data_IF_362696326132
#
_entry.id   IF_362696326132
#
_cell.length_a   1.000
_cell.length_b   1.000
_cell.length_c   1.000
_cell.angle_alpha   90.00
_cell.angle_beta   90.00
_cell.angle_gamma   90.00
#
_symmetry.space_group_name_H-M   'P 1'
#
loop_
_entity.id
_entity.type
_entity.pdbx_description
1 polymer ?
#
# COMPACT_ATOMS: atom_id res chain seq x y z
N UNK A 1 -1.56 -14.28 29.26
CA UNK A 1 -0.80 -14.19 27.91
C UNK A 1 -2.52 -14.25 26.91
N UNK A 2 -3.88 -14.13 27.08
CA UNK A 2 -4.84 -13.62 26.83
C UNK A 2 -5.98 -12.99 25.85
N UNK A 3 -5.25 -11.74 26.82
CA UNK A 3 -6.28 -10.39 26.93
C UNK A 3 -5.80 -9.46 25.48
N UNK A 4 -5.13 -9.64 24.55
CA UNK A 4 -4.77 -9.22 23.19
C UNK A 4 -6.32 -9.85 21.62
N UNK A 5 -6.16 -11.16 21.72
CA UNK A 5 -7.45 -11.03 21.02
C UNK A 5 -8.95 -11.06 21.08
N UNK A 6 -9.44 -10.76 22.54
CA UNK A 6 -10.93 -9.88 22.85
C UNK A 6 -11.16 -8.41 22.21
N UNK A 7 -9.76 -7.74 22.04
CA UNK A 7 -9.98 -6.22 21.31
C UNK A 7 -10.20 -6.44 19.96
N UNK A 8 -9.41 -7.20 18.91
CA UNK A 8 -9.24 -7.17 17.97
C UNK A 8 -10.82 -8.24 17.22
N UNK A 9 -11.64 -8.86 18.31
CA UNK A 9 -12.82 -9.47 17.69
C UNK A 9 -14.16 -8.64 17.90
N UNK A 10 -13.59 -7.06 18.56
CA UNK A 10 -14.91 -6.36 18.85
C UNK A 10 -14.77 -5.64 17.47
N UNK A 11 -13.36 -5.30 16.66
CA UNK A 11 -13.79 -4.33 15.27
C UNK A 11 -14.46 -5.13 13.96
N UNK A 12 -14.05 -6.60 14.82
CA UNK A 12 -14.58 -7.28 13.47
C UNK A 12 -16.40 -7.79 13.59
N UNK A 13 -16.93 -7.73 14.98
CA UNK A 13 -18.57 -7.53 14.95
C UNK A 13 -18.95 -6.50 14.67
N UNK A 14 -18.56 -5.47 14.56
CA UNK A 14 -19.21 -4.26 14.65
C UNK A 14 -19.57 -3.64 12.93
N UNK A 15 -18.99 -4.33 11.69
CA UNK A 15 -19.63 -4.49 10.51
C UNK A 15 -21.01 -4.64 10.33
N UNK A 16 -21.65 -3.87 10.20
CA UNK A 16 -23.14 -3.63 9.36
C UNK A 16 -23.42 -4.39 8.52
N UNK A 17 -24.32 -5.02 8.74
CA UNK A 17 -24.82 -6.44 6.76
C UNK A 17 -24.87 -5.79 5.89
N UNK A 18 -23.75 -5.87 5.18
CA UNK A 18 -23.47 -5.79 3.34
C UNK A 18 -25.01 -6.20 2.75
N UNK A 19 -25.68 -4.88 2.63
CA UNK A 19 -26.92 -5.32 1.69
C UNK A 19 -26.63 -6.38 0.52
N UNK A 20 -27.49 -7.31 0.02
CA UNK A 20 -27.35 -7.68 -0.12
C UNK A 20 -27.12 -7.66 -1.58
N UNK A 21 -25.42 -7.93 -2.65
CA UNK A 21 -25.15 -7.72 -4.27
C UNK A 21 -25.81 -8.11 -5.35
N UNK A 22 -27.28 -7.49 -5.28
CA UNK A 22 -28.20 -8.08 -6.25
C UNK A 22 -28.08 -7.31 -7.04
N UNK A 23 -27.56 -7.46 -8.11
CA UNK A 23 -27.02 -6.71 -9.08
C UNK A 23 -25.77 -6.71 -10.21
N UNK A 24 -25.78 -7.98 -11.13
CA UNK A 24 -24.99 -8.51 -12.05
C UNK A 24 -24.55 -7.28 -12.91
N UNK A 25 -23.47 -6.93 -13.11
CA UNK A 25 -23.00 -5.96 -13.93
C UNK A 25 -21.60 -7.04 -14.14
N UNK A 26 -21.93 -7.69 -15.56
CA UNK A 26 -20.69 -8.56 -15.65
C UNK A 26 -19.51 -7.61 -16.63
N UNK A 27 -18.42 -7.84 -16.18
CA UNK A 27 -17.63 -7.24 -17.13
C UNK A 27 -18.08 -6.73 -18.60
N UNK A 28 -18.76 -7.08 -19.44
CA UNK A 28 -19.08 -7.20 -20.70
C UNK A 28 -20.05 -5.73 -20.61
N UNK A 29 -20.76 -5.40 -19.37
CA UNK A 29 -21.37 -4.36 -18.96
C UNK A 29 -20.58 -3.09 -19.41
N UNK A 30 -19.47 -2.81 -18.96
CA UNK A 30 -18.63 -1.90 -18.73
C UNK A 30 -17.71 -1.78 -19.96
N UNK A 31 -17.55 -2.34 -21.09
CA UNK A 31 -16.73 -2.52 -21.96
C UNK A 31 -17.67 -2.01 -23.22
N UNK A 32 -19.06 -1.77 -23.29
CA UNK A 32 -19.88 -1.70 -24.39
C UNK A 32 -20.78 -0.04 -24.09
N UNK A 33 -20.24 0.60 -23.20
CA UNK A 33 -20.77 1.94 -22.93
C UNK A 33 -20.42 2.65 -24.35
N UNK A 34 -20.96 3.13 -25.08
CA UNK A 34 -20.63 3.88 -26.22
C UNK A 34 -19.82 5.43 -25.70
N UNK A 35 -17.92 5.38 -25.98
CA UNK A 35 -17.17 6.35 -26.05
C UNK A 35 -17.65 7.22 -26.12
N UNK A 36 -18.34 8.26 -25.17
CA UNK A 36 -18.71 9.25 -24.82
C UNK A 36 -17.87 10.41 -26.53
N UNK A 37 -18.73 10.86 -27.05
CA UNK A 37 -18.53 11.69 -28.21
C UNK A 37 -17.63 12.75 -27.93
N UNK A 38 -16.54 13.46 -28.47
CA UNK A 38 -15.84 14.46 -28.56
C UNK A 38 -16.26 15.55 -28.12
N UNK A 39 -16.35 15.43 -26.38
CA UNK A 39 -16.17 16.86 -25.61
C UNK A 39 -15.64 16.18 -24.47
N UNK A 40 -14.28 17.24 -24.07
CA UNK A 40 -13.10 17.18 -23.09
C UNK A 40 -13.41 16.25 -21.65
N UNK A 41 -13.12 15.20 -21.83
CA UNK A 41 -13.26 14.20 -20.65
C UNK A 41 -12.71 14.85 -19.35
N UNK A 42 -13.23 15.19 -18.33
CA UNK A 42 -13.12 16.37 -17.14
C UNK A 42 -11.67 15.25 -16.68
N UNK A 43 -10.81 16.19 -17.07
CA UNK A 43 -9.22 16.33 -15.96
C UNK A 43 -9.13 15.78 -15.02
N UNK A 44 -9.04 14.39 -14.71
CA UNK A 44 -8.86 13.46 -13.75
C UNK A 44 -8.20 13.77 -13.03
N UNK A 45 -8.01 13.78 -11.46
CA UNK A 45 -6.78 13.83 -10.30
C UNK A 45 -5.53 12.75 -10.36
N UNK A 46 -6.08 11.97 -10.90
CA UNK A 46 -5.43 10.27 -10.85
C UNK A 46 -5.75 9.49 -12.14
N UNK A 47 -4.88 9.05 -12.84
CA UNK A 47 -5.43 7.84 -13.79
C UNK A 47 -4.28 7.34 -13.89
N UNK A 48 -4.58 5.64 -13.45
CA UNK A 48 -3.51 4.79 -13.79
C UNK A 48 -2.73 4.58 -15.01
N UNK A 49 -1.86 4.66 -14.76
CA UNK A 49 -0.41 4.52 -16.16
C UNK A 49 -0.71 3.17 -16.39
N UNK A 50 -0.75 3.01 -17.45
CA UNK A 50 -0.43 1.64 -18.41
C UNK A 50 0.65 1.37 -19.63
N UNK A 51 1.87 1.14 -19.24
CA UNK A 51 2.61 0.61 -20.07
C UNK A 51 2.14 -0.13 -21.34
N UNK A 52 0.95 -1.12 -21.17
CA UNK A 52 0.68 -1.93 -22.02
C UNK A 52 1.09 -3.14 -21.94
N UNK A 53 2.12 -3.70 -21.35
CA UNK A 53 2.87 -4.95 -20.90
C UNK A 53 2.13 -5.64 -20.01
N UNK A 54 1.67 -5.01 -19.13
CA UNK A 54 0.85 -5.47 -17.51
C UNK A 54 -0.56 -6.89 -17.71
N UNK A 55 -0.98 -6.69 -19.07
CA UNK A 55 -1.90 -8.50 -19.25
C UNK A 55 -0.92 -9.19 -19.64
N UNK A 56 0.07 -9.23 -20.82
CA UNK A 56 1.08 -10.54 -20.94
C UNK A 56 2.04 -10.90 -19.50
N UNK A 57 2.44 -10.15 -18.39
CA UNK A 57 3.12 -10.44 -17.92
C UNK A 57 1.99 -11.30 -16.28
N UNK A 58 0.86 -10.92 -16.59
CA UNK A 58 -0.18 -11.20 -15.65
C UNK A 58 -0.69 -12.68 -16.13
N UNK A 59 -0.59 -12.83 -17.54
CA UNK A 59 -1.03 -13.93 -18.22
C UNK A 59 0.57 -15.21 -17.79
N UNK A 60 1.69 -14.69 -18.30
CA UNK A 60 2.79 -15.47 -18.18
C UNK A 60 2.92 -15.99 -17.03
N UNK A 61 2.53 -14.88 -15.76
CA UNK A 61 2.56 -15.87 -14.16
C UNK A 61 1.47 -16.63 -14.02
N UNK A 62 0.55 -16.45 -15.00
CA UNK A 62 -0.86 -17.58 -14.58
C UNK A 62 0.12 -18.61 -15.46
N UNK A 63 0.04 -18.33 -16.94
CA UNK A 63 0.80 -19.93 -17.28
C UNK A 63 1.84 -20.88 -16.61
N UNK A 64 2.65 -19.79 -15.95
CA UNK A 64 3.62 -20.53 -15.29
C UNK A 64 3.26 -21.20 -13.96
N UNK A 65 2.04 -21.06 -12.95
CA UNK A 65 1.31 -21.47 -11.97
C UNK A 65 1.74 -21.22 -10.80
N UNK A 66 2.42 -20.08 -11.06
CA UNK A 66 3.23 -19.13 -9.71
C UNK A 66 3.02 -18.00 -9.78
N UNK A 67 2.15 -17.51 -9.14
CA UNK A 67 1.05 -16.61 -8.45
C UNK A 67 1.49 -15.88 -7.10
N UNK A 68 1.82 -16.54 -6.05
CA UNK A 68 1.84 -16.59 -4.89
C UNK A 68 3.08 -15.45 -5.01
N UNK A 69 3.76 -15.09 -3.60
CA UNK A 69 5.09 -13.90 -3.66
C UNK A 69 6.34 -15.12 -3.76
N UNK A 70 7.56 -14.16 -3.82
CA UNK A 70 8.57 -15.12 -4.38
C UNK A 70 8.84 -15.73 -5.40
N UNK A 71 7.73 -15.92 -6.25
CA UNK A 71 7.67 -16.11 -7.52
C UNK A 71 8.74 -15.28 -8.78
N UNK A 72 8.80 -15.61 -9.77
CA UNK A 72 9.93 -15.08 -11.23
C UNK A 72 9.40 -13.79 -11.22
N UNK A 73 8.43 -12.88 -11.22
CA UNK A 73 8.45 -11.75 -11.38
C UNK A 73 8.72 -10.83 -10.19
N UNK A 74 8.06 -11.60 -8.58
CA UNK A 74 8.85 -10.98 -7.73
C UNK A 74 10.57 -11.02 -7.43
N UNK A 75 11.30 -11.36 -7.80
CA UNK A 75 12.98 -11.65 -8.08
C UNK A 75 12.98 -10.53 -9.24
N UNK A 76 12.81 -10.68 -10.21
CA UNK A 76 13.04 -9.70 -11.39
C UNK A 76 12.58 -8.22 -10.67
N UNK A 77 11.67 -7.78 -10.42
CA UNK A 77 11.35 -6.29 -9.38
C UNK A 77 12.40 -6.06 -8.44
N UNK A 78 12.30 -7.31 -7.46
CA UNK A 78 14.12 -7.03 -6.04
C UNK A 78 15.15 -6.68 -7.39
N UNK A 79 15.50 -7.47 -8.02
CA UNK A 79 17.06 -7.34 -8.21
C UNK A 79 16.82 -5.65 -9.22
N UNK A 80 15.93 -5.71 -9.82
CA UNK A 80 15.51 -4.13 -10.93
C UNK A 80 15.52 -2.86 -9.36
N UNK A 81 15.03 -3.10 -8.69
CA UNK A 81 14.93 -2.17 -7.27
C UNK A 81 16.12 -1.87 -6.88
N UNK A 82 17.13 -3.05 -6.56
CA UNK A 82 18.39 -3.13 -5.83
C UNK A 82 19.42 -2.29 -6.84
N UNK A 83 19.28 -2.80 -8.12
CA UNK A 83 20.02 -1.84 -8.87
C UNK A 83 19.48 -0.38 -8.77
N UNK A 84 18.69 0.04 -9.40
CA UNK A 84 18.24 1.52 -9.83
C UNK A 84 18.29 1.89 -8.37
N UNK A 85 17.65 1.24 -7.39
CA UNK A 85 17.66 2.40 -5.62
C UNK A 85 19.43 2.46 -5.30
N UNK A 86 20.17 0.82 -5.06
CA UNK A 86 21.32 1.07 -4.92
C UNK A 86 21.00 0.38 -3.23
N UNK A 87 20.23 -0.33 -2.91
CA UNK A 87 19.96 -1.04 -1.90
C UNK A 87 20.30 -2.34 -1.42
N UNK A 88 21.16 -2.65 -0.70
CA UNK A 88 21.50 -4.09 -0.48
C UNK A 88 20.39 -5.38 -0.46
N UNK A 89 19.23 -5.03 -0.13
CA UNK A 89 18.08 -5.96 -0.48
C UNK A 89 17.02 -5.29 -0.35
N UNK A 90 16.09 -5.16 -1.74
CA UNK A 90 14.51 -5.21 -1.92
C UNK A 90 13.52 -6.31 -1.74
N UNK A 91 12.62 -6.40 -0.52
CA UNK A 91 11.47 -6.88 -0.16
C UNK A 91 10.22 -6.29 -1.02
N UNK A 92 9.45 -7.04 -1.44
CA UNK A 92 8.17 -6.15 -1.83
C UNK A 92 7.12 -6.88 -1.16
N UNK A 93 6.06 -5.99 -0.67
CA UNK A 93 5.04 -6.18 0.45
C UNK A 93 3.64 -5.25 -0.53
N UNK A 94 2.63 -5.84 -0.09
CA UNK A 94 0.93 -5.62 -0.68
C UNK A 94 0.34 -4.08 -0.39
N UNK A 95 1.52 -3.52 0.43
CA UNK A 95 1.33 -2.03 0.43
C UNK A 95 2.16 -1.37 1.41
N UNK A 96 2.51 -0.22 1.10
CA UNK A 96 3.30 0.89 1.87
C UNK A 96 3.14 0.53 3.07
N UNK A 97 2.17 0.49 3.87
CA UNK A 97 1.79 0.53 5.35
C UNK A 97 2.56 -0.80 5.85
N UNK A 98 2.02 -2.05 4.71
CA UNK A 98 2.61 -3.25 5.39
C UNK A 98 4.43 -3.37 5.36
N UNK A 99 4.97 -2.41 4.43
CA UNK A 99 6.22 -2.15 4.68
C UNK A 99 6.77 -1.63 5.53
N UNK A 100 6.27 -0.52 6.19
CA UNK A 100 6.28 0.24 7.21
C UNK A 100 6.13 -0.27 8.73
N UNK A 101 4.85 -1.51 8.60
CA UNK A 101 4.67 -2.30 9.62
C UNK A 101 5.94 -3.09 10.27
N UNK A 102 6.88 -3.91 9.27
CA UNK A 102 7.56 -4.92 8.64
C UNK A 102 9.14 -4.19 9.15
N UNK A 103 9.31 -2.48 8.64
CA UNK A 103 10.02 -2.06 8.60
C UNK A 103 10.24 -1.64 10.85
N UNK A 104 9.31 -1.26 11.16
CA UNK A 104 9.29 -0.96 12.82
C UNK A 104 9.44 -2.43 13.55
N UNK A 105 8.88 -3.41 13.27
CA UNK A 105 9.46 -4.70 13.93
C UNK A 105 10.80 -5.18 13.42
N UNK A 106 11.28 -4.77 12.64
CA UNK A 106 12.69 -5.44 11.81
C UNK A 106 13.58 -4.31 12.93
N UNK A 107 13.09 -3.29 13.40
CA UNK A 107 13.89 -1.78 14.37
C UNK A 107 13.72 -2.24 15.77
N UNK A 108 13.03 -3.29 15.75
CA UNK A 108 12.62 -3.90 17.28
C UNK A 108 12.34 -2.79 18.14
N UNK A 109 11.40 -1.50 17.91
CA UNK A 109 10.30 -1.30 18.23
C UNK A 109 9.73 -1.50 19.65
N UNK A 110 10.05 -0.89 20.86
CA UNK A 110 9.68 -1.15 22.08
C UNK A 110 8.50 -0.40 22.78
N UNK A 111 7.39 -0.50 23.41
CA UNK A 111 6.88 0.75 23.94
C UNK A 111 7.52 1.55 24.83
N UNK A 112 7.54 3.47 24.33
CA UNK A 112 8.04 4.43 24.66
C UNK A 112 9.38 4.74 23.60
N UNK A 113 9.43 4.06 23.26
CA UNK A 113 10.49 4.44 21.91
C UNK A 113 9.73 5.76 21.20
N UNK A 114 10.53 6.53 21.48
CA UNK A 114 10.78 7.88 20.41
C UNK A 114 11.10 7.76 18.70
N UNK A 115 9.78 8.12 18.04
CA UNK A 115 9.83 8.19 16.64
C UNK A 115 10.15 9.35 16.09
N UNK A 116 11.31 10.01 15.43
CA UNK A 116 10.90 11.20 14.88
C UNK A 116 9.93 10.65 13.41
N UNK A 117 9.23 11.94 12.73
CA UNK A 117 8.51 12.16 11.94
C UNK A 117 7.95 13.87 11.38
N UNK A 118 7.73 13.64 10.41
CA UNK A 118 7.49 15.09 9.83
C UNK A 118 5.55 14.97 10.80
N UNK A 119 5.13 15.99 11.09
CA UNK A 119 3.67 16.61 11.08
C UNK A 119 3.07 16.48 9.86
N UNK A 120 3.49 16.81 8.37
CA UNK A 120 2.57 16.68 7.24
C UNK A 120 2.95 15.64 5.98
N UNK A 121 2.41 14.00 6.93
CA UNK A 121 2.61 13.15 6.10
C UNK A 121 1.35 12.24 6.14
N UNK A 122 1.93 11.09 5.06
CA UNK A 122 0.13 9.95 5.33
C UNK A 122 0.05 9.36 6.54
N UNK A 123 -1.25 9.04 7.37
CA UNK A 123 -1.40 8.76 8.65
C UNK A 123 -0.68 7.17 8.64
N UNK A 124 -0.36 6.41 7.32
CA UNK A 124 -0.04 5.09 7.48
C UNK A 124 1.59 5.34 8.46
N UNK A 125 2.03 6.34 8.15
CA UNK A 125 3.40 6.96 8.65
C UNK A 125 3.56 6.85 10.13
N UNK A 126 2.24 7.47 10.54
CA UNK A 126 2.49 7.23 12.59
C UNK A 126 1.88 5.97 13.00
N UNK A 127 0.79 5.55 12.08
CA UNK A 127 0.13 3.90 12.69
C UNK A 127 0.82 3.12 12.87
N UNK A 128 2.34 3.01 11.61
CA UNK A 128 2.83 1.78 11.79
C UNK A 128 3.92 1.33 12.76
N UNK A 129 4.32 2.78 13.88
CA UNK A 129 4.80 2.86 14.94
C UNK A 129 3.92 2.48 16.13
N UNK A 130 2.98 3.26 15.79
CA UNK A 130 1.98 3.54 17.32
C UNK A 130 1.52 2.17 17.77
N UNK A 131 1.42 1.25 16.27
CA UNK A 131 1.05 0.08 16.67
C UNK A 131 1.65 -0.98 17.55
N UNK A 132 3.19 -0.64 17.73
CA UNK A 132 3.87 -1.22 18.05
C UNK A 132 4.44 -0.63 19.48
N UNK A 133 3.52 0.34 20.22
CA UNK A 133 3.77 1.24 21.42
C UNK A 133 5.07 1.92 21.02
N UNK A 134 5.53 2.83 19.75
CA UNK A 134 6.29 4.14 19.58
C UNK A 134 5.69 5.06 19.93
N UNK A 135 6.19 5.98 20.54
CA UNK A 135 5.71 7.65 20.75
C UNK A 135 6.27 8.30 19.51
N UNK A 136 5.35 8.96 18.54
CA UNK A 136 5.36 10.00 17.33
C UNK A 136 6.25 11.00 17.95
N UNK A 137 7.53 11.38 17.29
CA UNK A 137 7.81 12.59 18.12
C UNK A 137 8.09 13.83 16.71
N UNK A 138 6.94 14.89 16.49
CA UNK A 138 6.62 15.58 15.66
C UNK A 138 7.87 16.77 14.93
N UNK A 139 8.05 16.84 13.83
CA UNK A 139 8.68 17.66 13.40
C UNK A 139 8.27 18.79 12.11
N UNK A 140 8.40 19.68 12.40
CA UNK A 140 7.77 20.65 11.40
C UNK A 140 9.18 20.72 10.30
N UNK A 141 7.95 20.83 9.01
CA UNK A 141 8.63 20.79 7.46
C UNK A 141 8.90 22.27 6.89
N UNK A 142 9.11 21.93 6.17
CA UNK A 142 9.63 23.53 5.10
C UNK A 142 8.62 23.54 4.53
N UNK A 143 7.89 24.94 4.03
CA UNK A 143 7.02 25.60 3.34
C UNK A 143 7.28 25.04 2.03
N UNK A 144 8.54 25.32 1.48
CA UNK A 144 9.16 25.06 0.07
C UNK A 144 9.05 23.87 -0.60
N UNK A 145 8.61 22.65 0.25
CA UNK A 145 9.30 21.20 -0.43
C UNK A 145 8.12 20.23 0.50
N UNK A 146 7.57 21.10 1.60
CA UNK A 146 6.82 20.10 2.39
C UNK A 146 7.52 19.24 3.42
N UNK A 147 8.86 18.93 3.13
CA UNK A 147 9.79 17.35 4.14
C UNK A 147 10.07 17.96 5.14
N UNK A 148 10.60 17.10 6.12
CA UNK A 148 10.48 17.61 7.50
C UNK A 148 12.09 17.56 7.15
N UNK A 149 12.62 18.79 8.46
CA UNK A 149 13.38 19.62 8.52
C UNK A 149 14.79 18.86 9.38
N UNK A 150 15.71 18.56 8.89
CA UNK A 150 16.93 18.17 9.95
C UNK A 150 17.67 18.98 10.14
N UNK A 151 17.35 19.91 11.51
CA UNK A 151 18.37 20.61 11.73
C UNK A 151 19.70 19.91 12.23
#
# INVERSE_FOLDING_TARGET
MELSWLKYRRYFLSATPVAPFGGGTTVSDSLNKPLRTAGSLPVAFNRLHLTGREMLYIAEARVAQHMSGDGTFTKRCHAWIEEHVGCAKALLTHSCTAALEMSALLLDIVPGDEIIMPSYTFTSTANAFVLRGGVPVFVDIREDTLRAVQR
#
